data_IF_082492805307
#
_entry.id   IF_082492805307
#
_cell.length_a   1.000
_cell.length_b   1.000
_cell.length_c   1.000
_cell.angle_alpha   90.00
_cell.angle_beta   90.00
_cell.angle_gamma   90.00
#
_symmetry.space_group_name_H-M   'P 1'
#
loop_
_entity.id
_entity.type
_entity.pdbx_description
1 polymer ?
#
# COMPACT_ATOMS: atom_id res chain seq x y z
N UNK A 1 -12.49 -29.44 40.44
CA UNK A 1 -13.40 -29.51 38.91
C UNK A 1 -12.68 -28.24 38.41
N UNK A 2 -11.38 -28.97 37.64
CA UNK A 2 -11.15 -27.67 36.24
C UNK A 2 -11.73 -27.41 35.63
N UNK A 3 -12.53 -26.04 35.35
CA UNK A 3 -12.79 -26.00 33.64
C UNK A 3 -11.61 -25.56 32.91
N UNK A 4 -11.80 -25.96 31.97
CA UNK A 4 -10.66 -26.22 30.92
C UNK A 4 -10.57 -24.72 30.33
N UNK A 5 -9.95 -23.73 30.42
CA UNK A 5 -10.23 -22.46 29.87
C UNK A 5 -10.08 -22.11 28.47
N UNK A 6 -11.27 -22.00 27.89
CA UNK A 6 -11.14 -21.76 26.12
C UNK A 6 -10.30 -20.94 25.33
N UNK A 7 -9.40 -20.43 26.25
CA UNK A 7 -8.46 -19.08 25.70
C UNK A 7 -6.99 -19.07 25.92
N UNK A 8 -6.16 -20.53 25.14
CA UNK A 8 -5.01 -20.42 25.16
C UNK A 8 -4.67 -20.02 23.96
N UNK A 9 -3.58 -18.66 23.69
CA UNK A 9 -3.26 -17.64 22.71
C UNK A 9 -2.35 -19.04 21.70
N UNK A 10 -3.12 -18.85 20.64
CA UNK A 10 -2.57 -19.70 19.21
C UNK A 10 -1.41 -19.77 19.11
N UNK A 11 -1.08 -21.17 19.64
CA UNK A 11 0.94 -22.13 19.38
C UNK A 11 1.77 -20.79 18.49
N UNK A 12 2.60 -20.60 18.70
CA UNK A 12 3.70 -19.91 17.93
C UNK A 12 3.50 -20.52 15.92
N UNK A 13 3.61 -21.56 15.89
CA UNK A 13 3.73 -22.34 14.50
C UNK A 13 2.48 -22.13 14.24
N UNK A 14 1.17 -22.10 14.58
CA UNK A 14 -0.24 -21.74 14.28
C UNK A 14 -0.29 -20.68 13.82
N UNK A 15 0.34 -19.38 14.14
CA UNK A 15 0.77 -17.98 13.74
C UNK A 15 0.97 -18.11 12.49
N UNK A 16 2.44 -18.85 12.52
CA UNK A 16 3.18 -18.82 11.52
C UNK A 16 2.17 -19.32 10.05
N UNK A 17 1.46 -20.31 9.94
CA UNK A 17 0.66 -20.60 8.94
C UNK A 17 -0.21 -19.82 8.58
N UNK A 18 -0.95 -19.00 9.58
CA UNK A 18 -2.17 -18.62 9.21
C UNK A 18 -1.44 -17.30 8.66
N UNK A 19 -0.28 -16.58 8.74
CA UNK A 19 0.27 -15.48 8.19
C UNK A 19 0.86 -15.72 7.20
N UNK A 20 1.13 -17.34 6.88
CA UNK A 20 1.74 -17.62 5.63
C UNK A 20 0.39 -17.95 4.55
N UNK A 21 -0.66 -18.02 5.01
CA UNK A 21 -1.64 -18.26 4.53
C UNK A 21 -2.35 -16.91 3.68
N UNK A 22 -2.44 -15.95 4.86
CA UNK A 22 -2.99 -14.82 4.06
C UNK A 22 -1.87 -14.20 3.35
N UNK A 23 -0.26 -14.27 3.25
CA UNK A 23 0.24 -13.45 2.47
C UNK A 23 0.25 -14.26 1.41
N UNK A 24 -0.16 -15.67 1.37
CA UNK A 24 -0.29 -16.03 -0.20
C UNK A 24 -1.25 -15.62 -0.62
N UNK A 25 -2.46 -15.36 -0.02
CA UNK A 25 -3.82 -15.17 -0.71
C UNK A 25 -3.77 -13.34 -1.43
N UNK A 26 -2.91 -12.84 -0.26
CA UNK A 26 -2.58 -11.49 -0.62
C UNK A 26 -1.88 -11.49 -2.01
N UNK A 27 -0.98 -11.60 -1.87
CA UNK A 27 -0.15 -12.43 -3.70
C UNK A 27 -1.05 -12.47 -4.61
N UNK A 28 -1.75 -13.65 -4.59
CA UNK A 28 -2.68 -13.82 -5.88
C UNK A 28 -3.48 -13.32 -6.10
N UNK A 29 -4.47 -12.30 -5.25
CA UNK A 29 -4.95 -11.15 -5.04
C UNK A 29 -4.32 -9.43 -5.99
N UNK A 30 -3.00 -9.99 -5.55
CA UNK A 30 -1.97 -8.99 -6.50
C UNK A 30 -1.94 -9.10 -7.63
N UNK A 31 -0.97 -10.32 -7.97
CA UNK A 31 -0.90 -11.05 -9.21
C UNK A 31 -2.13 -10.98 -10.32
N UNK A 32 -3.56 -11.25 -9.55
CA UNK A 32 -4.46 -11.78 -10.12
C UNK A 32 -5.17 -10.16 -10.57
N UNK A 33 -5.09 -9.03 -9.99
CA UNK A 33 -5.75 -7.89 -10.07
C UNK A 33 -4.50 -7.14 -11.11
N UNK A 34 -3.38 -7.25 -11.06
CA UNK A 34 -2.69 -6.73 -11.88
C UNK A 34 -3.01 -7.57 -13.31
N UNK A 35 -2.93 -8.85 -13.38
CA UNK A 35 -3.28 -9.64 -15.21
C UNK A 35 -4.07 -9.13 -15.81
N UNK A 36 -5.79 -8.76 -14.73
CA UNK A 36 -6.85 -8.07 -14.77
C UNK A 36 -6.80 -6.98 -15.23
N UNK A 37 -5.62 -5.74 -14.71
CA UNK A 37 -5.76 -4.43 -15.16
C UNK A 37 -4.94 -4.46 -16.44
N UNK A 38 -3.84 -5.14 -16.96
CA UNK A 38 -3.47 -5.51 -18.20
C UNK A 38 -4.66 -6.21 -19.38
N UNK A 39 -5.26 -6.69 -18.96
CA UNK A 39 -6.37 -7.30 -19.80
C UNK A 39 -7.23 -6.24 -20.59
N UNK A 40 -7.55 -5.08 -19.44
CA UNK A 40 -8.48 -3.93 -19.71
C UNK A 40 -7.57 -2.89 -20.37
N UNK A 41 -6.68 -2.85 -20.30
CA UNK A 41 -5.68 -1.88 -20.41
C UNK A 41 -4.51 -1.83 -21.24
N UNK A 42 -4.45 -1.79 -22.33
CA UNK A 42 -2.99 -2.02 -23.05
C UNK A 42 -2.51 -0.93 -23.72
N UNK A 43 -2.77 0.41 -22.62
CA UNK A 43 -2.14 1.48 -23.74
C UNK A 43 -0.34 1.83 -23.12
N UNK A 44 -0.41 2.81 -23.18
CA UNK A 44 1.49 2.94 -23.00
C UNK A 44 1.92 2.77 -21.30
N UNK A 45 1.06 2.87 -20.54
CA UNK A 45 1.29 2.46 -18.91
C UNK A 45 0.03 1.84 -18.36
N UNK A 46 0.34 0.39 -19.28
CA UNK A 46 -0.64 -0.47 -19.63
C UNK A 46 0.41 -1.60 -17.68
N UNK A 47 1.71 -1.45 -17.91
CA UNK A 47 2.18 -2.01 -16.90
C UNK A 47 2.71 -0.96 -15.87
N UNK A 48 2.74 -0.04 -15.55
CA UNK A 48 2.80 0.97 -14.41
C UNK A 48 1.37 1.10 -13.50
N UNK A 49 0.42 0.98 -14.60
CA UNK A 49 -1.20 1.35 -13.94
C UNK A 49 -1.06 -0.56 -13.28
N UNK A 50 -0.86 -1.84 -13.80
CA UNK A 50 -1.13 -2.97 -13.11
C UNK A 50 -0.63 -3.24 -12.27
N UNK A 51 1.10 -2.62 -12.12
CA UNK A 51 1.58 -3.12 -10.96
C UNK A 51 0.31 -2.34 -9.88
N UNK A 52 0.08 -1.00 -9.80
CA UNK A 52 -0.35 0.17 -8.95
C UNK A 52 -1.63 -0.46 -8.49
N UNK A 53 -2.48 -1.21 -9.64
CA UNK A 53 -3.58 -2.05 -8.79
C UNK A 53 -3.47 -2.77 -8.11
N UNK A 54 -2.42 -4.09 -8.66
CA UNK A 54 -2.01 -4.86 -7.87
C UNK A 54 -1.93 -4.72 -6.49
N UNK A 55 -1.01 -4.05 -5.97
CA UNK A 55 -0.05 -3.40 -5.23
C UNK A 55 -1.45 -2.58 -4.08
N UNK A 56 -1.88 -1.84 -4.51
CA UNK A 56 -3.08 -1.07 -3.99
C UNK A 56 -4.14 -2.52 -3.43
N UNK A 57 -4.65 -3.50 -4.56
CA UNK A 57 -5.83 -4.66 -4.30
C UNK A 57 -4.72 -5.61 -3.01
N UNK A 58 -3.70 -6.41 -3.44
CA UNK A 58 -2.87 -6.93 -2.51
C UNK A 58 -3.06 -6.43 -1.03
N UNK A 59 -2.80 -5.25 -1.10
CA UNK A 59 -2.47 -4.70 0.60
C UNK A 59 -4.03 -4.86 1.35
N UNK A 60 -4.42 -4.30 0.44
CA UNK A 60 -6.34 -3.90 0.66
C UNK A 60 -6.73 -5.19 1.24
N UNK A 61 -6.27 -6.73 0.52
CA UNK A 61 -6.84 -8.18 0.65
C UNK A 61 -5.93 -8.65 1.92
N UNK A 62 -4.44 -8.51 2.46
CA UNK A 62 -3.66 -8.93 3.27
C UNK A 62 -4.08 -8.27 4.81
N UNK A 63 -4.84 -6.71 4.82
CA UNK A 63 -4.97 -5.24 5.40
C UNK A 63 -6.37 -6.46 6.38
N UNK A 64 -7.61 -7.05 5.67
CA UNK A 64 -8.70 -7.32 5.83
C UNK A 64 -8.51 -8.99 6.69
N UNK A 65 -7.82 -9.68 5.63
CA UNK A 65 -7.20 -11.46 6.27
C UNK A 65 -6.61 -10.89 7.64
N UNK A 66 -5.51 -10.29 8.16
CA UNK A 66 -4.91 -10.17 9.37
C UNK A 66 -5.66 -9.71 10.03
N UNK A 67 -7.08 -8.98 9.66
CA UNK A 67 -8.11 -8.00 10.27
C UNK A 67 -8.89 -8.93 11.28
N UNK A 68 -9.37 -9.90 10.02
CA UNK A 68 -10.64 -10.74 10.53
C UNK A 68 -10.04 -11.83 11.26
N UNK A 69 -8.48 -12.74 11.26
CA UNK A 69 -8.14 -13.53 11.83
C UNK A 69 -7.19 -13.55 13.13
N UNK A 70 -6.07 -12.46 12.65
CA UNK A 70 -5.43 -13.10 13.71
C UNK A 70 -5.77 -11.31 15.14
N UNK A 71 -6.00 -10.42 15.12
CA UNK A 71 -6.99 -9.19 15.46
C UNK A 71 -8.51 -9.63 16.12
N UNK A 72 -8.40 -11.00 17.12
CA UNK A 72 -9.87 -10.96 17.38
C UNK A 72 -9.27 -10.67 19.14
N UNK A 73 -9.45 -9.40 18.99
CA UNK A 73 -8.95 -8.93 20.51
C UNK A 73 -9.75 -7.37 20.98
N UNK A 74 -10.41 -7.59 22.30
CA UNK A 74 -11.17 -6.93 22.29
C UNK A 74 -10.27 -5.93 23.63
N UNK A 75 -10.24 -4.65 23.43
CA UNK A 75 -9.22 -3.80 24.38
C UNK A 75 -7.69 -3.12 24.11
N UNK A 76 -7.65 -2.27 23.18
CA UNK A 76 -6.65 -1.23 23.30
C UNK A 76 -6.35 -1.27 21.63
N UNK A 77 -6.73 0.00 20.89
CA UNK A 77 -7.19 -0.24 19.34
C UNK A 77 -5.84 -0.23 18.57
N UNK A 78 -6.10 -1.13 18.27
CA UNK A 78 -5.36 -1.87 16.54
C UNK A 78 -5.75 -0.64 15.69
N UNK A 79 -6.62 -0.71 15.80
CA UNK A 79 -7.07 0.31 14.55
C UNK A 79 -6.53 1.97 14.60
N UNK A 80 -5.59 2.24 15.77
CA UNK A 80 -5.31 3.47 15.56
C UNK A 80 -3.33 3.13 14.80
N UNK A 81 -2.81 2.24 14.83
CA UNK A 81 -1.60 1.56 14.48
C UNK A 81 -2.13 1.22 12.72
N UNK A 82 -3.11 0.74 12.11
CA UNK A 82 -3.33 0.74 11.53
C UNK A 82 -3.57 1.76 10.36
N UNK A 83 -4.63 2.68 11.31
CA UNK A 83 -4.74 3.71 10.82
C UNK A 83 -3.36 4.57 9.96
N UNK A 84 -2.69 4.76 10.97
CA UNK A 84 -1.29 5.59 10.98
C UNK A 84 -0.61 4.83 10.00
N UNK A 85 -0.75 3.38 9.67
CA UNK A 85 0.06 2.15 8.68
C UNK A 85 -0.05 3.13 7.28
N UNK A 86 -1.60 2.56 7.43
CA UNK A 86 -2.69 3.18 6.06
C UNK A 86 -2.34 4.56 5.48
N UNK A 87 -2.29 5.33 6.00
CA UNK A 87 -2.15 6.86 6.28
C UNK A 87 -0.40 6.81 6.02
N UNK A 88 0.49 6.32 6.48
CA UNK A 88 1.94 5.62 5.77
C UNK A 88 2.16 5.74 4.41
N UNK A 89 1.43 4.48 3.97
CA UNK A 89 1.60 3.93 2.50
C UNK A 89 0.49 4.92 1.53
N UNK A 90 -0.77 5.50 1.64
CA UNK A 90 -1.25 6.43 1.19
C UNK A 90 -0.60 7.63 0.71
N UNK A 91 0.34 8.26 2.00
CA UNK A 91 1.20 9.36 1.48
C UNK A 91 2.56 8.96 0.57
N UNK A 92 3.01 8.06 1.04
CA UNK A 92 4.10 7.26 0.33
C UNK A 92 3.70 6.98 -1.57
N UNK A 93 2.47 6.50 -1.72
CA UNK A 93 1.66 6.64 -2.51
C UNK A 93 1.38 7.71 -3.48
N UNK A 94 0.78 8.42 -3.08
CA UNK A 94 0.63 9.90 -3.08
C UNK A 94 2.01 10.90 -3.46
N UNK A 95 2.81 10.79 -2.72
CA UNK A 95 4.10 11.78 -3.12
C UNK A 95 4.62 10.87 -4.51
N UNK A 96 4.66 9.75 -4.53
CA UNK A 96 5.29 9.15 -5.81
C UNK A 96 4.62 9.51 -7.04
N UNK A 97 2.96 9.46 -7.27
CA UNK A 97 1.64 10.11 -8.18
C UNK A 97 2.08 11.40 -8.28
N UNK A 98 2.73 12.14 -7.18
CA UNK A 98 2.93 13.28 -7.90
C UNK A 98 3.91 13.80 -8.53
N UNK A 99 5.01 13.30 -8.30
CA UNK A 99 6.51 12.72 -8.67
C UNK A 99 6.20 12.48 -10.46
N UNK A 100 5.59 11.81 -10.00
CA UNK A 100 5.38 10.91 -12.09
C UNK A 100 4.62 11.70 -12.42
N UNK A 101 3.49 12.36 -12.25
CA UNK A 101 2.09 13.41 -12.79
C UNK A 101 3.12 14.57 -13.53
N UNK A 102 4.00 15.16 -12.50
CA UNK A 102 4.66 15.97 -12.94
C UNK A 102 6.51 15.86 -14.35
N UNK A 103 6.95 14.70 -13.69
CA UNK A 103 8.01 13.99 -14.80
C UNK A 103 7.54 13.83 -15.80
N UNK A 104 6.32 13.00 -15.99
CA UNK A 104 5.41 12.90 -17.40
C UNK A 104 4.92 13.55 -18.26
N UNK A 105 4.45 14.25 -17.25
CA UNK A 105 3.56 15.71 -17.68
C UNK A 105 4.77 16.38 -18.59
N UNK A 106 5.79 16.89 -17.98
CA UNK A 106 6.84 17.31 -18.74
C UNK A 106 7.26 16.86 -19.84
N UNK A 107 7.77 15.41 -19.92
CA UNK A 107 8.04 14.73 -20.62
C UNK A 107 6.96 14.76 -21.74
N UNK A 108 5.40 14.93 -21.50
CA UNK A 108 4.45 14.62 -22.42
C UNK A 108 4.44 15.96 -23.25
N UNK A 109 4.58 17.10 -22.45
CA UNK A 109 4.63 18.36 -23.21
C UNK A 109 6.01 19.15 -24.15
N UNK A 110 7.09 18.59 -23.62
CA UNK A 110 8.45 18.83 -24.33
C UNK A 110 8.96 17.94 -24.55
N UNK A 111 8.70 16.30 -24.53
CA UNK A 111 9.35 15.98 -25.53
C UNK A 111 10.56 15.78 -25.66
N UNK A 112 11.32 16.54 -24.46
CA UNK A 112 12.91 16.49 -24.21
C UNK A 112 13.31 15.53 -22.86
N UNK A 113 14.23 15.02 -22.78
CA UNK A 113 15.01 14.68 -21.80
C UNK A 113 15.37 15.62 -20.81
N UNK A 114 16.04 17.11 -21.22
CA UNK A 114 16.00 17.74 -19.91
C UNK A 114 14.84 18.57 -19.33
N UNK A 115 13.82 18.30 -20.21
CA UNK A 115 12.44 18.92 -19.68
C UNK A 115 11.69 17.62 -18.67
N UNK A 116 11.84 16.24 -18.69
CA UNK A 116 11.15 14.81 -18.08
C UNK A 116 12.33 15.10 -17.16
N UNK A 117 13.52 15.64 -16.84
CA UNK A 117 13.91 15.79 -16.21
C UNK A 117 14.32 16.59 -14.66
N UNK A 118 13.84 17.84 -15.35
CA UNK A 118 13.04 19.21 -14.65
C UNK A 118 12.57 18.84 -14.16
N UNK A 119 11.34 18.16 -14.89
CA UNK A 119 9.62 17.95 -14.30
C UNK A 119 10.29 17.08 -13.12
N UNK A 120 10.64 16.03 -13.04
CA UNK A 120 11.21 14.85 -11.86
C UNK A 120 12.07 15.83 -10.86
N UNK A 121 12.59 16.47 -11.22
CA UNK A 121 13.49 17.28 -9.83
C UNK A 121 12.03 18.29 -9.17
N UNK A 122 11.20 18.80 -10.23
CA UNK A 122 10.33 19.48 -9.62
C UNK A 122 9.51 19.07 -8.31
N UNK A 123 8.66 17.77 -9.28
CA UNK A 123 7.83 16.89 -8.84
C UNK A 123 8.53 15.94 -7.42
N UNK A 124 9.67 15.84 -7.03
CA UNK A 124 10.33 15.49 -6.52
C UNK A 124 10.26 16.58 -5.02
N UNK A 125 10.98 17.75 -5.01
CA UNK A 125 10.66 18.53 -4.24
C UNK A 125 9.12 19.19 -4.21
N UNK A 126 7.97 18.69 -4.62
CA UNK A 126 6.95 18.99 -4.18
C UNK A 126 6.36 17.40 -3.86
N UNK A 127 6.71 16.42 -3.98
CA UNK A 127 6.66 15.31 -3.04
C UNK A 127 7.28 15.42 -1.54
N UNK A 128 8.40 15.93 -1.74
CA UNK A 128 8.77 16.19 -0.22
C UNK A 128 8.42 17.10 0.36
N UNK A 129 7.79 18.44 -0.10
CA UNK A 129 6.68 19.52 0.48
C UNK A 129 5.39 19.03 0.96
N UNK A 130 4.94 17.85 0.42
CA UNK A 130 3.59 17.59 0.78
C UNK A 130 3.93 16.42 1.85
N UNK A 131 4.69 15.50 1.45
CA UNK A 131 5.53 14.74 2.48
C UNK A 131 5.64 15.27 3.90
N UNK A 132 6.31 16.27 3.73
CA UNK A 132 7.08 17.21 5.63
C UNK A 132 5.63 17.39 5.72
N UNK A 133 4.60 18.65 4.76
CA UNK A 133 3.43 18.82 5.65
C UNK A 133 2.54 17.51 6.57
N UNK A 134 2.64 16.41 5.81
CA UNK A 134 1.56 15.33 6.12
C UNK A 134 2.13 15.01 7.57
N UNK A 135 3.85 14.63 7.56
CA UNK A 135 4.12 14.00 8.51
C UNK A 135 4.46 14.88 9.74
N UNK A 136 4.14 16.16 9.63
CA UNK A 136 4.07 17.38 10.29
C UNK A 136 2.48 17.30 11.03
N UNK A 137 1.58 16.42 10.69
CA UNK A 137 0.45 16.65 10.57
C UNK A 137 -0.11 15.67 11.36
N UNK A 138 0.34 14.19 10.65
CA UNK A 138 -0.42 13.06 10.67
C UNK A 138 1.01 11.99 11.72
N UNK A 139 2.19 12.14 11.62
CA UNK A 139 3.13 11.83 12.94
C UNK A 139 3.78 12.23 13.99
N UNK A 140 3.93 13.46 13.64
CA UNK A 140 4.34 14.49 14.81
C UNK A 140 3.34 14.99 15.01
N UNK A 141 1.94 15.09 15.66
CA UNK A 141 1.21 15.77 15.61
C UNK A 141 0.93 15.35 17.32
#
# INVERSE_FOLDING_TARGET
MNTPTLDAPLGRSRLVVWYAIFAAISIAANLGSQKLAFWFYHGRFAVPLSVCIGTGVGLVVKYLLDKAWIFRYPHRSVAHGIQTFVMYVAMGLGTTLVFWAVEFGADAIFHTEPARLTGGAIGLVLGYLAKYHLDKRFVFA
#
